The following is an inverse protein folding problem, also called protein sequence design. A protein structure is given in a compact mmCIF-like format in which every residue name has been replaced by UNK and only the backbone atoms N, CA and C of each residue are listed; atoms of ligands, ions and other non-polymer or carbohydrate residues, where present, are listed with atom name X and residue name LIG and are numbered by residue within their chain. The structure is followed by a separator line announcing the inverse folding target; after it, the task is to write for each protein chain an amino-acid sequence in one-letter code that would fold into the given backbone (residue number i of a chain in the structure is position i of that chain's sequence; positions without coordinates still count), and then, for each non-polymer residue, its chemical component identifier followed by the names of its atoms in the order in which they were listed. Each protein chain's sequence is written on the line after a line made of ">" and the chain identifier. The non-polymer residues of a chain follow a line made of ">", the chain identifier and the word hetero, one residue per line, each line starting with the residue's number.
data_IF_475532551496
#
_entry.id   IF_475532551496
#
_cell.length_a   1.000
_cell.length_b   1.000
_cell.length_c   1.000
_cell.angle_alpha   90.00
_cell.angle_beta   90.00
_cell.angle_gamma   90.00
#
_symmetry.space_group_name_H-M   'P 1'
#
loop_
_entity.id
_entity.type
_entity.pdbx_description
1 polymer ?
#
# COMPACT_ATOMS: atom_id res chain seq x y z
N UNK A 1 -16.25 -9.63 -1.09
CA UNK A 1 -15.38 -10.13 -2.09
C UNK A 1 -14.23 -8.86 -2.60
N UNK A 2 -14.76 -7.81 -2.67
CA UNK A 2 -13.93 -6.38 -2.95
C UNK A 2 -12.73 -6.22 -1.79
N UNK A 3 -13.36 -6.75 -0.41
CA UNK A 3 -12.10 -6.47 0.40
C UNK A 3 -11.11 -6.86 0.70
N UNK A 4 -11.22 -8.16 -0.20
CA UNK A 4 -9.51 -9.17 0.03
C UNK A 4 -8.86 -8.48 -1.03
N UNK A 5 -9.32 -7.87 -1.91
CA UNK A 5 -8.36 -7.56 -3.08
C UNK A 5 -8.34 -5.62 -2.98
N UNK A 6 -9.14 -4.80 -2.18
CA UNK A 6 -9.32 -4.01 -1.64
C UNK A 6 -9.05 -3.71 -0.36
N UNK A 7 -8.10 -3.76 0.54
CA UNK A 7 -8.66 -3.96 2.07
C UNK A 7 -8.21 -2.31 2.45
N UNK A 8 -8.92 -1.92 3.39
CA UNK A 8 -9.33 -0.24 3.59
C UNK A 8 -7.61 -0.26 4.40
N UNK A 9 -7.58 1.01 4.19
CA UNK A 9 -5.89 1.49 4.47
C UNK A 9 -5.84 2.55 5.48
N UNK A 10 -4.73 2.42 6.59
CA UNK A 10 -5.33 3.60 7.96
C UNK A 10 -4.90 4.67 7.04
N UNK A 11 -5.48 5.72 8.34
CA UNK A 11 -5.00 7.18 7.52
C UNK A 11 -3.80 6.99 7.05
N UNK A 12 -2.46 6.81 7.88
CA UNK A 12 -0.76 7.31 7.64
C UNK A 12 -0.23 6.69 5.92
N UNK A 13 -0.86 5.35 6.00
CA UNK A 13 -0.80 4.02 4.87
C UNK A 13 -1.12 5.22 3.64
N UNK A 14 -2.20 6.37 3.68
CA UNK A 14 -2.51 6.94 2.00
C UNK A 14 -1.18 8.18 2.13
N UNK A 15 -0.99 8.53 3.23
CA UNK A 15 0.65 9.59 2.57
C UNK A 15 1.52 8.72 2.12
N UNK A 16 2.09 7.00 2.54
CA UNK A 16 2.99 6.63 2.12
C UNK A 16 2.62 6.04 0.44
N UNK A 17 1.90 5.92 0.70
CA UNK A 17 1.20 5.33 -0.86
C UNK A 17 1.45 6.80 -1.96
N UNK A 18 0.56 7.78 -1.03
CA UNK A 18 1.38 9.28 -2.23
C UNK A 18 2.32 9.20 -3.18
N UNK A 19 3.17 9.24 -1.90
CA UNK A 19 4.65 9.44 -2.01
C UNK A 19 5.43 7.95 -2.89
N UNK A 20 4.81 6.74 -2.82
CA UNK A 20 5.09 5.56 -3.41
C UNK A 20 4.55 5.92 -5.11
N UNK A 21 3.58 6.85 -5.22
CA UNK A 21 2.92 6.90 -6.47
C UNK A 21 4.02 8.05 -7.53
N UNK A 22 4.18 9.03 -6.72
CA UNK A 22 5.39 9.94 -7.20
C UNK A 22 6.47 9.60 -7.64
N UNK A 23 7.17 8.87 -6.40
CA UNK A 23 8.31 8.27 -6.96
C UNK A 23 8.74 7.36 -8.14
N UNK A 24 7.32 6.31 -8.11
CA UNK A 24 7.27 5.48 -9.47
C UNK A 24 6.76 6.81 -10.87
N UNK A 25 6.08 7.13 -10.27
CA UNK A 25 5.95 8.51 -11.78
C UNK A 25 7.24 8.80 -12.39
N UNK A 26 7.85 9.15 -11.39
CA UNK A 26 9.51 10.27 -11.15
C UNK A 26 10.30 8.97 -12.18
N UNK A 27 10.45 7.33 -11.70
CA UNK A 27 11.09 6.43 -12.08
C UNK A 27 10.49 6.00 -13.66
N UNK A 28 9.30 5.70 -14.29
CA UNK A 28 8.82 6.34 -14.98
C UNK A 28 9.57 6.54 -16.50
N UNK A 29 9.53 7.93 -15.65
CA UNK A 29 9.88 8.97 -16.84
C UNK A 29 11.81 9.27 -17.00
N UNK A 30 12.67 8.23 -16.09
CA UNK A 30 13.71 8.02 -16.57
C UNK A 30 13.76 6.61 -17.35
N UNK A 31 13.30 5.60 -16.76
CA UNK A 31 13.69 4.12 -17.42
C UNK A 31 11.84 3.19 -17.03
N UNK A 32 11.23 2.97 -17.97
CA UNK A 32 10.39 1.79 -18.46
C UNK A 32 10.52 1.10 -17.14
N UNK A 33 11.90 0.15 -17.54
CA UNK A 33 11.74 -1.05 -16.81
C UNK A 33 11.84 -0.78 -15.21
N UNK A 34 12.54 0.37 -14.54
CA UNK A 34 12.96 0.87 -13.25
C UNK A 34 11.19 1.71 -13.16
N UNK A 35 10.48 2.35 -13.68
CA UNK A 35 9.01 2.40 -14.00
C UNK A 35 8.46 1.08 -13.78
N UNK A 36 8.07 0.28 -13.88
CA UNK A 36 7.51 -0.97 -13.65
C UNK A 36 8.00 -1.57 -12.59
N UNK A 37 9.54 -1.65 -12.27
CA UNK A 37 9.92 -2.04 -10.53
C UNK A 37 9.47 -1.05 -9.15
N UNK A 38 9.37 -0.01 -9.47
CA UNK A 38 8.11 1.19 -8.79
C UNK A 38 6.95 1.12 -8.76
N UNK A 39 6.24 0.56 -10.06
CA UNK A 39 4.83 0.11 -9.92
C UNK A 39 5.13 -1.05 -8.91
N UNK A 40 5.09 -1.90 -9.20
CA UNK A 40 5.28 -3.38 -8.53
C UNK A 40 5.30 -2.86 -6.81
N UNK A 41 6.51 -1.93 -6.72
CA UNK A 41 6.73 -1.52 -5.11
C UNK A 41 5.56 -1.24 -4.71
N UNK A 42 4.64 -0.19 -5.46
CA UNK A 42 3.96 1.05 -5.09
C UNK A 42 2.80 -0.13 -4.37
N UNK A 43 2.34 -1.29 -5.73
CA UNK A 43 1.11 -2.44 -5.07
C UNK A 43 1.80 -2.42 -3.53
N UNK A 44 2.99 -3.07 -3.25
CA UNK A 44 3.36 -3.94 -2.42
C UNK A 44 3.40 -3.24 -1.31
N UNK A 45 3.56 -1.51 -1.16
CA UNK A 45 3.70 -0.56 -0.14
C UNK A 45 1.57 -0.50 0.16
N UNK A 46 0.61 -0.48 -1.27
CA UNK A 46 -0.61 -0.47 -0.71
C UNK A 46 -0.94 -1.65 0.06
N UNK A 47 -0.49 -2.79 -0.30
CA UNK A 47 -0.67 -4.55 0.83
C UNK A 47 -0.07 -4.04 2.14
N UNK A 48 1.39 -3.47 2.70
CA UNK A 48 1.90 -3.19 3.35
C UNK A 48 1.25 -2.56 4.39
N UNK A 49 0.53 -1.26 3.92
CA UNK A 49 -0.53 -0.39 5.13
C UNK A 49 -2.00 -0.61 5.30
N UNK A 50 -1.89 -1.81 4.34
CA UNK A 50 -3.75 -2.35 4.95
C UNK A 50 -3.59 -1.96 6.31
N UNK A 51 -4.81 -1.52 6.44
CA UNK A 51 -5.60 -2.02 7.83
C UNK A 51 -6.31 -3.17 8.16
N UNK A 52 -5.88 -4.62 8.67
CA UNK A 52 -6.61 -5.60 9.38
C UNK A 52 -7.64 -5.63 10.17
N UNK A 53 -8.49 -6.43 9.69
CA UNK A 53 -9.64 -6.47 11.26
C UNK A 53 -8.63 -6.78 12.39
N UNK A 54 -9.08 -5.89 13.54
CA UNK A 54 -8.30 -6.28 14.79
C UNK A 54 -9.27 -7.06 15.66
N UNK A 55 -9.10 -8.35 16.21
CA UNK A 55 -10.20 -9.09 17.50
C UNK A 55 -8.88 -8.58 18.55
N UNK A 56 -9.67 -7.90 19.62
CA UNK A 56 -9.21 -8.35 20.82
C UNK A 56 -9.04 -9.74 21.51
N UNK A 57 -8.24 -9.91 22.05
CA UNK A 57 -8.26 -11.39 23.03
C UNK A 57 -9.00 -10.84 24.37
N UNK A 58 -9.94 -11.90 24.34
CA UNK A 58 -11.03 -12.33 25.39
C UNK A 58 -10.04 -11.82 26.77
N UNK A 59 -10.03 -10.49 26.71
CA UNK A 59 -9.85 -10.23 28.82
C UNK A 59 -11.39 -10.77 29.62
N UNK A 60 -10.85 -11.84 29.74
CA UNK A 60 -12.11 -12.82 30.83
C UNK A 60 -10.76 -12.50 31.85
N UNK A 61 -11.23 -11.14 32.53
CA UNK A 61 -11.21 -10.66 34.03
C UNK A 61 -12.10 -11.27 34.99
#
# INVERSE_FOLDING_TARGET
>A
MFDIIFPPLHREGYRMLAIAVIITMLLILINKILGIIGFVLTIWVYYFFRDPERYPINDDS
#
